data_IF_039967787583
#
_entry.id   IF_039967787583
#
_cell.length_a   1.000
_cell.length_b   1.000
_cell.length_c   1.000
_cell.angle_alpha   90.00
_cell.angle_beta   90.00
_cell.angle_gamma   90.00
#
_symmetry.space_group_name_H-M   'P 1'
#
loop_
_entity.id
_entity.type
_entity.pdbx_description
1 polymer ?
#
# COMPACT_ATOMS: atom_id res chain seq x y z
N UNK A 1 -7.80 -21.15 -14.73
CA UNK A 1 -8.38 -22.45 -14.65
C UNK A 1 -10.02 -22.44 -14.18
N UNK A 2 -10.80 -22.99 -14.68
CA UNK A 2 -11.98 -23.16 -14.33
C UNK A 2 -12.66 -24.31 -12.94
N UNK A 3 -12.87 -23.90 -12.13
CA UNK A 3 -13.40 -24.76 -10.85
C UNK A 3 -15.01 -25.22 -10.87
N UNK A 4 -15.09 -26.55 -10.40
CA UNK A 4 -16.32 -26.93 -10.48
C UNK A 4 -17.06 -26.99 -8.60
N UNK A 5 -18.04 -26.68 -8.13
CA UNK A 5 -18.16 -27.32 -6.79
C UNK A 5 -19.13 -27.97 -7.29
N UNK A 6 -19.01 -29.27 -6.34
CA UNK A 6 -19.60 -30.63 -5.99
C UNK A 6 -20.68 -30.38 -4.82
N UNK A 7 -21.59 -29.94 -4.68
CA UNK A 7 -22.45 -29.62 -2.96
C UNK A 7 -23.15 -30.76 -2.73
N UNK A 8 -22.91 -31.00 -1.61
CA UNK A 8 -23.34 -32.75 -1.39
C UNK A 8 -24.14 -32.34 -0.09
N UNK A 9 -25.63 -32.71 0.22
CA UNK A 9 -26.10 -32.42 1.96
C UNK A 9 -25.59 -33.50 2.40
N UNK A 10 -25.27 -33.34 3.56
CA UNK A 10 -25.16 -34.78 4.23
C UNK A 10 -25.88 -34.47 6.17
N UNK A 11 -26.49 -35.28 6.79
CA UNK A 11 -26.78 -35.74 8.03
C UNK A 11 -26.48 -35.48 9.09
N UNK A 12 -25.20 -35.09 8.82
CA UNK A 12 -23.99 -35.48 10.69
C UNK A 12 -22.88 -35.28 10.21
N UNK A 13 -21.96 -34.40 10.94
CA UNK A 13 -20.33 -34.12 11.08
C UNK A 13 -20.10 -35.11 10.30
N UNK A 14 -19.94 -36.88 10.99
CA UNK A 14 -19.49 -37.90 10.96
C UNK A 14 -19.57 -38.22 9.27
N UNK A 15 -20.99 -38.28 8.40
CA UNK A 15 -21.03 -38.23 7.01
C UNK A 15 -20.41 -36.92 6.37
N UNK A 16 -20.01 -36.20 6.98
CA UNK A 16 -19.13 -35.05 6.17
C UNK A 16 -17.91 -35.53 6.19
N UNK A 17 -17.23 -35.50 6.80
CA UNK A 17 -15.75 -36.50 7.18
C UNK A 17 -15.50 -37.00 6.35
N UNK A 18 -16.40 -38.12 6.14
CA UNK A 18 -16.24 -39.56 5.89
C UNK A 18 -16.16 -39.82 4.49
N UNK A 19 -17.39 -38.45 3.83
CA UNK A 19 -17.28 -38.04 2.38
C UNK A 19 -16.07 -37.04 1.98
N UNK A 20 -15.44 -36.01 3.05
CA UNK A 20 -14.09 -35.71 2.65
C UNK A 20 -13.12 -36.57 2.51
N UNK A 21 -12.90 -37.45 3.46
CA UNK A 21 -12.01 -38.53 3.27
C UNK A 21 -12.04 -39.46 1.78
N UNK A 22 -13.30 -39.83 1.48
CA UNK A 22 -13.00 -40.16 0.33
C UNK A 22 -13.27 -39.77 -1.27
N UNK A 23 -13.56 -38.53 -0.92
CA UNK A 23 -13.54 -37.53 -2.26
C UNK A 23 -12.24 -37.15 -2.22
N UNK A 24 -11.22 -37.28 -1.33
CA UNK A 24 -10.08 -36.83 -1.20
C UNK A 24 -8.94 -37.50 -1.87
N UNK A 25 -9.44 -38.69 -2.58
CA UNK A 25 -8.89 -39.64 -3.48
C UNK A 25 -9.10 -39.46 -4.59
N UNK A 26 -9.99 -38.63 -5.32
CA UNK A 26 -10.29 -37.69 -6.29
C UNK A 26 -9.11 -36.77 -6.57
N UNK A 27 -9.15 -35.90 -7.96
CA UNK A 27 -8.68 -34.66 -7.91
C UNK A 27 -9.38 -33.28 -7.15
N UNK A 28 -10.15 -33.66 -6.35
CA UNK A 28 -10.94 -32.49 -5.18
C UNK A 28 -9.30 -31.58 -4.43
N UNK A 29 -9.17 -30.26 -4.29
CA UNK A 29 -8.62 -29.92 -3.86
C UNK A 29 -8.82 -28.56 -2.90
N UNK A 30 -9.95 -28.77 -2.55
CA UNK A 30 -10.37 -27.90 -1.55
C UNK A 30 -11.67 -28.71 -1.03
N UNK A 31 -12.05 -28.48 0.55
CA UNK A 31 -13.32 -29.15 0.81
C UNK A 31 -13.45 -28.08 2.21
N UNK A 32 -14.69 -27.54 1.98
CA UNK A 32 -15.50 -26.76 3.25
C UNK A 32 -17.02 -27.43 3.26
N UNK A 33 -17.31 -27.36 4.67
CA UNK A 33 -18.32 -27.89 4.87
C UNK A 33 -19.24 -26.95 6.09
N UNK A 34 -19.99 -26.11 5.78
CA UNK A 34 -20.95 -25.03 6.30
C UNK A 34 -22.36 -25.59 6.46
N UNK A 35 -22.90 -25.60 7.43
CA UNK A 35 -25.04 -25.21 7.10
C UNK A 35 -25.15 -26.91 7.02
N UNK A 36 -24.78 -27.64 7.22
CA UNK A 36 -25.17 -29.18 6.51
C UNK A 36 -25.03 -29.48 4.88
N UNK A 37 -24.59 -28.41 4.24
CA UNK A 37 -23.35 -28.55 2.87
C UNK A 37 -22.33 -29.19 3.09
N UNK A 38 -21.36 -29.96 2.39
CA UNK A 38 -20.34 -30.46 1.92
C UNK A 38 -19.57 -29.22 0.51
N UNK A 39 -19.09 -28.63 0.36
CA UNK A 39 -18.53 -28.16 -0.82
C UNK A 39 -16.97 -28.80 -1.47
N UNK A 40 -16.65 -30.01 -2.09
CA UNK A 40 -15.88 -29.94 -2.35
C UNK A 40 -15.55 -29.05 -3.93
N UNK A 41 -14.30 -28.99 -4.14
CA UNK A 41 -13.65 -28.07 -5.18
C UNK A 41 -12.92 -28.51 -6.29
N UNK A 42 -13.07 -28.74 -7.24
CA UNK A 42 -11.89 -29.46 -8.20
C UNK A 42 -12.27 -28.56 -10.01
N UNK A 43 -10.85 -28.91 -10.24
CA UNK A 43 -10.81 -28.11 -11.88
C UNK A 43 -11.47 -29.03 -12.92
N UNK A 44 -12.22 -27.76 -13.54
CA UNK A 44 -12.99 -28.41 -14.25
C UNK A 44 -12.73 -29.91 -15.55
N UNK A 45 -11.50 -29.45 -15.86
CA UNK A 45 -10.76 -30.34 -16.51
C UNK A 45 -10.58 -31.77 -16.44
N UNK A 46 -10.69 -32.04 -14.69
CA UNK A 46 -10.27 -33.35 -14.44
C UNK A 46 -11.60 -33.91 -13.59
N UNK A 47 -12.69 -33.22 -13.42
CA UNK A 47 -14.20 -33.34 -13.38
C UNK A 47 -14.23 -34.49 -14.75
N UNK A 48 -13.94 -34.48 -15.73
CA UNK A 48 -14.60 -35.16 -16.70
C UNK A 48 -13.94 -36.60 -16.25
N UNK A 49 -12.79 -36.40 -16.23
CA UNK A 49 -12.18 -38.15 -15.71
C UNK A 49 -12.79 -39.00 -14.66
N UNK A 50 -13.27 -38.66 -13.70
CA UNK A 50 -13.90 -39.03 -12.37
C UNK A 50 -15.28 -38.66 -12.12
N UNK A 51 -15.93 -37.86 -12.86
CA UNK A 51 -17.17 -37.91 -13.24
C UNK A 51 -18.48 -38.92 -12.55
N UNK A 52 -17.75 -40.21 -12.70
CA UNK A 52 -18.51 -41.06 -13.01
C UNK A 52 -18.56 -41.98 -11.59
N UNK A 53 -17.44 -42.51 -11.21
CA UNK A 53 -16.68 -42.67 -10.01
C UNK A 53 -17.36 -42.11 -8.92
N UNK A 54 -17.04 -40.59 -8.98
CA UNK A 54 -17.92 -39.65 -8.05
C UNK A 54 -18.57 -39.82 -7.88
N UNK A 55 -19.93 -40.04 -8.76
CA UNK A 55 -21.33 -40.18 -8.55
C UNK A 55 -22.08 -41.81 -8.16
N UNK A 56 -20.70 -42.26 -8.69
CA UNK A 56 -21.06 -44.19 -7.67
C UNK A 56 -20.68 -43.99 -6.51
N UNK A 57 -19.76 -43.45 -6.07
CA UNK A 57 -19.38 -43.14 -4.49
C UNK A 57 -20.75 -42.35 -3.43
N UNK A 58 -20.99 -41.15 -4.59
CA UNK A 58 -22.37 -40.50 -3.49
C UNK A 58 -23.24 -41.49 -3.49
N UNK A 59 -23.49 -42.27 -4.78
CA UNK A 59 -24.74 -42.88 -4.59
C UNK A 59 -25.10 -43.98 -3.47
N UNK A 60 -23.52 -44.73 -3.72
CA UNK A 60 -23.23 -45.54 -1.95
C UNK A 60 -23.11 -45.08 -0.84
N UNK A 61 -23.35 -44.01 -0.58
CA UNK A 61 -23.26 -43.27 0.84
C UNK A 61 -25.22 -42.80 0.88
N UNK A 62 -25.60 -42.95 -0.13
CA UNK A 62 -26.75 -42.57 -0.03
C UNK A 62 -27.25 -40.89 -0.29
N UNK A 63 -25.97 -39.96 -0.76
CA UNK A 63 -26.35 -39.30 -1.06
C UNK A 63 -26.19 -38.55 -2.49
N UNK A 64 -26.73 -37.43 -2.65
CA UNK A 64 -26.87 -36.47 -4.36
C UNK A 64 -26.06 -35.37 -4.30
N UNK A 65 -24.77 -35.38 -5.29
CA UNK A 65 -24.39 -34.40 -5.41
C UNK A 65 -24.82 -33.26 -6.50
N UNK A 66 -24.78 -31.84 -6.23
CA UNK A 66 -25.11 -31.00 -7.80
C UNK A 66 -23.81 -30.28 -7.64
N UNK A 67 -23.19 -30.50 -9.43
CA UNK A 67 -22.33 -29.87 -9.60
C UNK A 67 -22.86 -28.53 -9.87
N UNK A 68 -21.98 -27.64 -9.65
CA UNK A 68 -22.07 -26.08 -9.58
C UNK A 68 -20.85 -25.55 -10.68
N UNK A 69 -20.36 -24.75 -11.46
CA UNK A 69 -19.52 -24.47 -12.40
C UNK A 69 -19.62 -22.63 -11.68
N UNK A 70 -18.34 -22.35 -10.62
CA UNK A 70 -17.85 -21.59 -10.16
C UNK A 70 -17.51 -20.58 -11.39
N UNK A 71 -18.26 -19.49 -11.91
CA UNK A 71 -17.93 -18.75 -12.45
C UNK A 71 -16.62 -17.83 -12.03
N UNK A 72 -15.14 -17.67 -13.04
CA UNK A 72 -13.95 -17.39 -12.64
C UNK A 72 -14.20 -15.96 -12.37
N UNK A 73 -14.46 -15.30 -11.26
CA UNK A 73 -14.62 -13.89 -11.52
C UNK A 73 -13.16 -13.41 -11.30
N UNK A 74 -12.98 -12.47 -12.12
CA UNK A 74 -11.60 -11.75 -12.02
C UNK A 74 -11.89 -10.89 -10.84
N UNK A 75 -11.18 -11.55 -9.54
CA UNK A 75 -10.54 -10.69 -8.83
C UNK A 75 -9.74 -9.45 -8.77
N UNK A 76 -9.28 -9.46 -9.66
CA UNK A 76 -8.02 -8.23 -10.31
C UNK A 76 -8.53 -7.41 -10.38
N UNK A 77 -9.77 -7.18 -11.62
CA UNK A 77 -10.63 -6.45 -12.49
C UNK A 77 -11.79 -5.81 -11.29
N UNK A 78 -12.05 -6.54 -9.97
CA UNK A 78 -13.42 -6.05 -8.80
C UNK A 78 -12.30 -5.30 -8.48
N UNK A 79 -10.73 -5.96 -7.83
CA UNK A 79 -10.00 -4.91 -7.18
C UNK A 79 -9.75 -3.57 -7.26
N UNK A 80 -9.13 -3.95 -9.02
CA UNK A 80 -9.01 -2.38 -9.87
C UNK A 80 -9.77 -1.49 -9.40
N UNK A 81 -11.19 -2.12 -10.10
CA UNK A 81 -12.88 -0.87 -10.09
C UNK A 81 -12.86 -0.30 -8.94
N UNK A 82 -12.34 -1.47 -7.63
CA UNK A 82 -12.43 -0.53 -5.83
C UNK A 82 -11.54 0.10 -5.43
N UNK A 83 -10.46 0.27 -6.67
CA UNK A 83 -9.02 0.81 -6.20
C UNK A 83 -9.49 2.68 -6.92
N UNK A 84 -10.09 3.54 -6.12
CA UNK A 84 -9.86 4.54 -7.54
C UNK A 84 -8.39 5.39 -7.20
N UNK A 85 -8.45 6.14 -8.26
CA UNK A 85 -7.33 7.50 -8.26
C UNK A 85 -7.86 8.04 -7.21
N UNK A 86 -6.29 9.02 -6.45
CA UNK A 86 -6.46 10.03 -5.46
C UNK A 86 -6.36 11.35 -6.16
N UNK A 87 -7.08 12.17 -5.73
CA UNK A 87 -7.41 13.16 -6.43
C UNK A 87 -6.55 14.40 -5.29
N UNK A 88 -5.60 15.61 -5.46
CA UNK A 88 -5.19 16.36 -4.29
C UNK A 88 -5.18 17.64 -4.90
N UNK A 89 -6.61 18.06 -4.67
CA UNK A 89 -6.97 19.90 -5.20
C UNK A 89 -6.91 20.32 -6.59
N UNK A 90 -7.25 18.93 -7.41
CA UNK A 90 -7.28 19.14 -8.93
C UNK A 90 -6.15 19.46 -8.88
N UNK A 91 -4.38 19.51 -8.98
CA UNK A 91 -3.16 19.96 -9.18
C UNK A 91 -2.60 18.61 -9.01
N UNK A 92 -2.95 17.81 -8.38
CA UNK A 92 -2.02 16.31 -8.16
C UNK A 92 -2.86 15.11 -8.60
N UNK A 93 -3.03 14.25 -9.35
CA UNK A 93 -3.66 13.06 -9.51
C UNK A 93 -2.48 12.06 -9.08
N UNK A 94 -2.56 11.17 -7.84
CA UNK A 94 -1.96 9.86 -7.96
C UNK A 94 -3.20 8.89 -8.31
N UNK A 95 -2.23 8.22 -9.06
CA UNK A 95 -3.79 6.65 -9.87
C UNK A 95 -2.64 5.67 -10.01
N UNK A 96 -2.90 4.30 -9.99
CA UNK A 96 -2.42 3.06 -10.34
C UNK A 96 -2.06 2.82 -12.12
N UNK A 97 -1.53 2.37 -12.70
CA UNK A 97 -1.35 2.26 -13.79
C UNK A 97 -2.49 1.70 -15.20
N UNK A 98 -3.23 1.11 -14.42
CA UNK A 98 -4.84 0.89 -15.28
C UNK A 98 -6.01 1.88 -14.41
N UNK A 99 -5.32 2.86 -14.17
CA UNK A 99 -6.26 4.18 -14.45
C UNK A 99 -6.18 5.38 -15.47
N UNK A 100 -7.09 5.63 -16.20
CA UNK A 100 -7.01 6.79 -17.19
C UNK A 100 -5.71 8.06 -17.03
N UNK A 101 -5.25 8.52 -17.68
CA UNK A 101 -4.39 9.32 -17.50
C UNK A 101 -4.90 10.58 -16.67
N UNK A 102 -4.04 11.38 -16.40
CA UNK A 102 -4.62 12.72 -15.25
C UNK A 102 -4.92 14.00 -16.55
N UNK A 103 -6.00 14.31 -16.60
CA UNK A 103 -6.52 15.97 -17.37
C UNK A 103 -5.25 16.44 -17.24
N UNK A 104 -5.17 17.19 -18.72
CA UNK A 104 -4.17 18.41 -18.90
C UNK A 104 -3.32 19.25 -17.66
N UNK A 105 -2.87 19.51 -17.62
CA UNK A 105 -2.44 20.64 -16.79
C UNK A 105 -2.43 20.03 -15.02
N UNK A 106 -2.53 19.04 -14.52
CA UNK A 106 -2.91 17.91 -13.78
C UNK A 106 -1.35 17.05 -13.29
N UNK A 107 -0.26 17.61 -12.59
CA UNK A 107 0.99 16.57 -12.34
C UNK A 107 -0.24 15.36 -11.85
N UNK A 108 0.59 14.15 -12.75
CA UNK A 108 0.23 12.76 -12.57
C UNK A 108 1.68 12.02 -11.85
N UNK A 109 0.99 11.18 -10.60
CA UNK A 109 2.02 10.27 -10.20
C UNK A 109 1.34 9.20 -10.50
N UNK A 110 1.93 7.79 -11.07
CA UNK A 110 1.59 6.63 -11.30
C UNK A 110 2.28 5.81 -10.00
N UNK A 111 1.52 4.75 -9.22
CA UNK A 111 2.26 3.65 -8.48
C UNK A 111 1.37 2.89 -8.34
N UNK A 112 2.48 1.49 -8.75
CA UNK A 112 1.86 0.38 -8.76
C UNK A 112 1.39 -0.14 -7.34
N UNK A 113 -0.13 -0.17 -6.69
CA UNK A 113 -0.72 -0.39 -5.13
C UNK A 113 0.18 -2.13 -5.34
N UNK A 114 0.87 -2.19 -4.29
CA UNK A 114 1.21 -3.47 -3.40
C UNK A 114 1.61 -3.38 -2.54
N UNK A 115 1.99 -3.92 -1.75
CA UNK A 115 2.01 -4.27 -0.36
C UNK A 115 2.24 -3.38 0.61
N UNK A 116 2.59 -2.30 0.44
CA UNK A 116 3.79 -1.10 0.74
C UNK A 116 2.80 -0.12 0.75
N UNK A 117 3.25 0.90 1.65
CA UNK A 117 2.43 2.43 2.70
C UNK A 117 2.60 3.05 1.60
N UNK A 118 1.71 4.25 1.68
CA UNK A 118 1.82 4.80 0.28
C UNK A 118 0.70 5.15 -1.44
N UNK A 119 -0.08 4.56 -1.04
CA UNK A 119 -0.86 4.22 -2.27
C UNK A 119 -1.50 5.89 -2.90
N UNK A 120 -1.54 6.43 -1.64
CA UNK A 120 -2.22 8.28 -1.69
C UNK A 120 -3.82 7.82 -0.90
N UNK A 121 -4.00 6.57 -0.93
CA UNK A 121 -5.43 6.71 -0.14
C UNK A 121 -5.75 7.25 1.14
N UNK A 122 -4.44 6.78 1.80
CA UNK A 122 -4.37 7.30 3.34
C UNK A 122 -4.03 8.81 3.19
N UNK A 123 -4.78 9.31 4.36
CA UNK A 123 -4.98 11.09 4.96
C UNK A 123 -4.00 11.74 4.57
N UNK A 124 -2.52 11.26 5.49
CA UNK A 124 -1.49 11.27 5.55
C UNK A 124 -0.41 11.58 4.39
N UNK A 125 -0.94 10.31 3.26
CA UNK A 125 -0.08 10.78 2.21
C UNK A 125 -0.77 11.96 1.42
N UNK A 126 -1.71 11.77 1.36
CA UNK A 126 -2.55 13.08 1.21
C UNK A 126 -2.10 14.43 1.38
N UNK A 127 -2.24 14.27 2.79
CA UNK A 127 -1.83 16.20 3.60
C UNK A 127 -0.46 16.35 3.23
N UNK A 128 0.82 15.34 3.18
CA UNK A 128 1.83 15.64 2.79
C UNK A 128 2.34 15.86 1.14
N UNK A 129 1.67 15.36 0.90
CA UNK A 129 1.56 15.05 -1.30
C UNK A 129 1.37 16.76 -1.27
N UNK A 130 0.33 17.32 -0.76
CA UNK A 130 -0.46 19.00 -0.94
C UNK A 130 0.56 19.19 -0.69
N UNK A 131 1.22 19.71 0.56
CA UNK A 131 2.06 20.24 1.79
C UNK A 131 3.25 20.38 0.34
N UNK A 132 3.75 19.04 -0.39
CA UNK A 132 5.27 19.62 -0.81
C UNK A 132 4.94 20.39 -2.35
N UNK A 133 3.28 20.28 -2.82
CA UNK A 133 2.79 20.90 -4.12
C UNK A 133 2.66 22.69 -3.74
N UNK A 134 3.29 23.17 -2.20
CA UNK A 134 2.93 24.50 -1.32
C UNK A 134 4.54 24.39 -1.50
N UNK A 135 5.44 23.55 -1.15
CA UNK A 135 7.11 23.94 -0.55
C UNK A 135 7.75 24.05 -1.57
N UNK A 136 8.33 25.06 -1.36
CA UNK A 136 9.61 25.65 -2.55
C UNK A 136 10.40 24.58 -2.52
N UNK A 137 10.36 23.36 -3.34
CA UNK A 137 11.52 21.85 -3.45
C UNK A 137 12.38 22.50 -4.67
N UNK A 138 11.76 23.31 -5.53
CA UNK A 138 12.58 23.16 -7.22
C UNK A 138 14.13 23.73 -6.70
N UNK A 139 15.04 22.88 -7.35
CA UNK A 139 16.77 22.83 -7.09
C UNK A 139 16.66 22.64 -5.63
N UNK A 140 16.20 22.13 -5.14
CA UNK A 140 16.83 21.60 -3.83
C UNK A 140 17.15 20.34 -3.36
N UNK A 141 17.52 19.57 -2.48
CA UNK A 141 18.32 18.15 -2.52
C UNK A 141 16.63 17.85 -1.34
N UNK A 142 16.03 17.16 -0.81
CA UNK A 142 15.55 16.38 -0.51
C UNK A 142 15.56 15.02 0.30
N UNK A 143 15.07 14.27 1.36
CA UNK A 143 15.05 13.54 2.06
C UNK A 143 13.30 13.12 2.20
N UNK A 144 13.14 11.57 1.84
CA UNK A 144 11.71 11.02 2.06
C UNK A 144 12.14 10.21 2.96
N UNK A 145 11.79 9.97 4.54
CA UNK A 145 12.19 9.09 5.44
C UNK A 145 11.05 8.19 6.05
N UNK A 146 10.86 7.06 5.57
CA UNK A 146 10.11 6.06 5.73
C UNK A 146 9.61 6.07 3.85
N UNK A 147 9.78 6.30 2.79
CA UNK A 147 9.35 6.42 1.48
C UNK A 147 8.25 5.33 1.17
N UNK A 148 8.13 4.30 1.50
CA UNK A 148 7.20 3.26 1.07
C UNK A 148 7.38 3.19 -0.54
N UNK A 149 6.01 3.13 -0.85
CA UNK A 149 5.95 3.31 -2.89
C UNK A 149 7.03 4.42 -3.03
N UNK A 150 7.76 5.63 -2.39
CA UNK A 150 8.03 6.32 -3.03
C UNK A 150 7.26 7.57 -3.36
N UNK A 151 5.98 7.76 -3.06
CA UNK A 151 5.19 8.51 -3.79
C UNK A 151 5.29 9.83 -3.81
N UNK A 152 5.99 10.34 -2.24
CA UNK A 152 6.46 11.76 -1.95
C UNK A 152 7.36 11.73 -2.42
N UNK A 153 8.84 11.16 -2.69
CA UNK A 153 9.58 11.54 -3.36
C UNK A 153 9.57 11.85 -4.87
N UNK A 154 8.68 11.08 -5.33
CA UNK A 154 8.13 11.48 -6.73
C UNK A 154 7.51 12.64 -7.18
N UNK A 155 6.52 13.11 -6.31
CA UNK A 155 5.87 14.53 -6.05
C UNK A 155 6.87 15.60 -6.07
N UNK A 156 7.44 15.22 -5.10
CA UNK A 156 8.94 16.58 -4.72
C UNK A 156 9.90 16.41 -6.00
N UNK A 157 9.82 15.42 -6.78
CA UNK A 157 10.83 15.41 -7.84
C UNK A 157 9.98 16.01 -8.89
N UNK A 158 8.81 15.43 -9.18
CA UNK A 158 8.24 16.80 -10.08
C UNK A 158 7.88 18.23 -9.67
N UNK A 159 7.84 18.27 -8.78
CA UNK A 159 7.97 19.92 -8.34
C UNK A 159 9.24 20.23 -8.74
N UNK A 160 10.12 19.54 -8.84
CA UNK A 160 11.47 19.98 -9.66
C UNK A 160 12.62 19.77 -8.19
N UNK A 161 12.18 19.28 -7.44
CA UNK A 161 13.73 18.84 -6.37
C UNK A 161 14.98 18.48 -7.55
N UNK A 162 16.09 18.99 -6.85
CA UNK A 162 17.09 18.37 -7.84
C UNK A 162 17.81 17.28 -7.54
N UNK A 163 17.51 16.37 -6.23
CA UNK A 163 17.28 15.28 -5.57
C UNK A 163 16.46 14.98 -4.68
N UNK A 164 16.34 13.76 -4.50
CA UNK A 164 15.93 12.88 -3.17
C UNK A 164 15.83 11.92 -2.87
N UNK A 165 17.04 11.61 -1.39
CA UNK A 165 16.98 10.56 -1.05
C UNK A 165 15.63 9.68 -0.06
N UNK A 166 15.14 8.49 -0.64
CA UNK A 166 14.41 7.27 -0.10
C UNK A 166 15.00 6.66 0.50
N UNK A 167 14.66 6.82 1.61
CA UNK A 167 15.14 5.91 2.64
C UNK A 167 13.67 4.96 3.52
N UNK A 168 13.86 4.06 3.27
CA UNK A 168 12.96 3.17 4.02
C UNK A 168 14.24 1.72 4.79
N UNK A 169 13.23 1.15 5.31
CA UNK A 169 13.43 -0.18 6.17
C UNK A 169 13.27 -1.56 5.54
N UNK A 170 12.34 -1.29 4.87
CA UNK A 170 11.69 -2.82 4.33
C UNK A 170 12.08 -2.60 2.92
N UNK A 171 12.90 -3.64 2.69
CA UNK A 171 12.84 -4.98 1.47
C UNK A 171 12.37 -4.31 0.12
N UNK A 172 10.60 -4.71 0.42
CA UNK A 172 9.67 -4.85 -0.09
C UNK A 172 9.17 -3.44 -0.15
N UNK A 173 9.25 -2.33 0.50
CA UNK A 173 9.11 -0.85 0.22
C UNK A 173 10.17 -0.42 -0.50
N UNK A 174 11.85 -0.47 -0.50
CA UNK A 174 12.65 -0.09 -1.56
C UNK A 174 12.39 -1.18 -3.21
N UNK A 175 11.79 -2.14 -3.44
CA UNK A 175 12.22 -2.61 -4.72
C UNK A 175 10.79 -2.14 -4.87
N UNK A 176 9.86 -1.57 -4.74
CA UNK A 176 8.45 -0.94 -5.11
C UNK A 176 8.46 0.49 -5.33
N UNK A 177 9.28 1.04 -4.61
CA UNK A 177 9.90 2.41 -4.56
C UNK A 177 10.22 2.87 -6.17
N UNK A 178 11.56 1.90 -6.48
CA UNK A 178 12.07 1.61 -7.50
C UNK A 178 11.37 1.35 -8.41
N UNK A 179 10.34 0.69 -8.54
CA UNK A 179 9.75 0.04 -9.83
C UNK A 179 8.53 1.88 -9.98
N UNK A 180 8.44 2.29 -8.87
CA UNK A 180 7.35 4.19 -9.09
C UNK A 180 8.26 4.38 -9.87
N UNK A 181 9.61 4.94 -9.16
CA UNK A 181 10.40 6.01 -9.62
C UNK A 181 11.11 5.75 -11.28
N UNK A 182 11.02 4.49 -11.54
CA UNK A 182 11.52 4.34 -12.69
C UNK A 182 9.56 4.80 -13.96
N UNK A 183 9.03 3.82 -13.01
CA UNK A 183 7.88 4.12 -14.09
C UNK A 183 6.94 5.81 -14.23
N UNK A 184 7.41 6.84 -12.95
CA UNK A 184 7.18 8.11 -13.56
C UNK A 184 8.87 8.97 -13.78
N UNK A 185 9.57 8.25 -14.46
CA UNK A 185 10.88 8.83 -15.34
C UNK A 185 11.66 9.51 -14.32
N UNK A 186 11.59 9.59 -12.97
CA UNK A 186 12.51 10.24 -12.39
C UNK A 186 13.52 9.74 -11.70
N UNK A 187 13.93 8.71 -12.03
CA UNK A 187 14.78 8.13 -11.38
C UNK A 187 16.38 8.54 -11.57
N UNK A 188 16.55 10.08 -12.08
CA UNK A 188 17.63 10.74 -12.27
C UNK A 188 18.36 11.38 -11.00
N UNK A 189 16.91 11.55 -10.32
CA UNK A 189 16.57 12.79 -9.70
C UNK A 189 16.63 12.00 -7.81
N UNK A 190 15.94 10.53 -7.86
CA UNK A 190 16.01 10.12 -6.80
C UNK A 190 16.49 8.97 -6.17
N UNK A 191 17.21 8.87 -4.61
CA UNK A 191 18.09 7.94 -4.90
C UNK A 191 17.37 6.90 -3.51
N UNK A 192 16.53 5.53 -4.16
CA UNK A 192 16.27 4.75 -3.21
C UNK A 192 17.39 4.09 -2.22
N UNK A 193 17.18 4.28 -1.14
CA UNK A 193 18.27 3.48 -0.04
C UNK A 193 17.59 2.68 1.02
N UNK A 194 17.77 1.58 0.96
CA UNK A 194 17.55 0.87 2.02
C UNK A 194 18.18 1.14 3.82
N UNK A 195 17.76 1.44 4.85
CA UNK A 195 18.14 1.27 5.88
C UNK A 195 17.09 2.34 6.95
N UNK A 196 17.64 2.88 7.96
CA UNK A 196 16.84 3.99 8.90
C UNK A 196 17.40 5.00 9.22
N UNK A 197 17.55 6.13 10.07
CA UNK A 197 17.92 7.69 10.17
C UNK A 197 19.57 7.76 9.60
N UNK A 198 20.35 6.41 10.28
CA UNK A 198 21.33 6.22 9.98
C UNK A 198 22.31 6.62 8.73
N UNK A 199 21.47 6.65 7.84
CA UNK A 199 21.97 6.50 6.37
C UNK A 199 21.98 8.18 5.58
N UNK A 200 21.80 9.07 6.77
CA UNK A 200 21.52 10.73 6.90
C UNK A 200 22.65 10.87 7.51
N UNK A 201 24.09 10.39 8.31
CA UNK A 201 24.61 11.13 9.07
C UNK A 201 25.37 11.50 7.73
N UNK A 202 26.10 12.89 8.51
CA UNK A 202 26.91 13.98 7.32
C UNK A 202 26.02 14.29 6.34
N UNK A 203 24.82 14.06 5.50
CA UNK A 203 23.96 14.62 4.48
C UNK A 203 23.25 15.70 5.03
N UNK A 204 23.12 16.53 3.69
CA UNK A 204 22.41 17.78 4.45
C UNK A 204 20.78 17.72 3.35
N UNK A 205 19.69 18.57 3.79
CA UNK A 205 18.99 18.27 2.90
C UNK A 205 18.37 20.03 2.98
N UNK A 206 17.43 20.97 1.88
CA UNK A 206 16.77 21.72 1.91
C UNK A 206 15.57 21.61 2.18
N UNK A 207 15.26 20.19 2.54
CA UNK A 207 13.78 19.68 2.77
C UNK A 207 13.77 18.03 3.00
N UNK A 208 13.23 18.11 4.39
CA UNK A 208 12.67 16.59 5.13
C UNK A 208 10.84 16.30 4.91
N UNK A 209 10.64 15.15 4.56
CA UNK A 209 9.49 14.76 3.89
C UNK A 209 9.49 13.17 5.53
N UNK A 210 9.03 13.21 6.16
CA UNK A 210 8.56 12.05 7.08
C UNK A 210 7.13 11.56 7.79
N UNK A 211 6.59 10.58 6.56
CA UNK A 211 5.06 10.05 6.73
C UNK A 211 5.15 8.77 7.94
N UNK A 212 5.87 8.90 8.82
CA UNK A 212 6.09 7.64 9.93
C UNK A 212 5.38 7.84 11.26
N UNK A 213 5.32 6.71 12.36
CA UNK A 213 4.53 6.90 13.38
C UNK A 213 4.83 8.05 14.51
N UNK A 214 4.48 8.69 15.27
CA UNK A 214 5.03 9.63 16.18
C UNK A 214 6.62 8.81 16.86
N UNK A 215 6.09 8.36 17.41
CA UNK A 215 7.08 7.56 18.51
C UNK A 215 8.86 7.45 17.77
N UNK A 216 8.89 7.01 15.99
CA UNK A 216 10.27 7.38 15.56
C UNK A 216 10.43 8.42 15.12
N UNK A 217 9.56 9.12 14.83
CA UNK A 217 9.62 10.89 14.70
C UNK A 217 9.99 11.55 15.81
N UNK A 218 10.06 11.71 16.80
CA UNK A 218 10.46 11.94 18.35
C UNK A 218 11.54 11.74 18.06
N UNK A 219 11.77 10.17 18.04
CA UNK A 219 13.58 9.73 18.45
C UNK A 219 14.06 10.05 16.96
N UNK A 220 13.88 10.22 16.00
CA UNK A 220 14.73 10.58 15.05
C UNK A 220 15.08 12.08 14.43
N UNK A 221 14.32 12.87 15.10
CA UNK A 221 13.76 14.46 14.65
C UNK A 221 15.16 14.87 15.06
N UNK A 222 16.06 14.44 16.43
CA UNK A 222 17.35 15.34 16.00
C UNK A 222 18.66 15.42 15.17
N UNK A 223 18.47 13.85 14.48
CA UNK A 223 19.29 13.84 13.17
C UNK A 223 18.33 14.46 12.23
N UNK A 224 17.27 14.44 12.08
CA UNK A 224 16.75 15.25 11.14
C UNK A 224 17.10 16.96 11.20
N UNK A 225 16.65 17.90 12.11
CA UNK A 225 16.90 18.90 12.48
C UNK A 225 19.15 19.47 12.19
N UNK A 226 19.47 17.95 12.74
CA UNK A 226 20.95 18.29 12.40
C UNK A 226 21.40 18.07 11.14
N UNK A 227 20.67 17.46 9.66
CA UNK A 227 20.78 16.75 8.52
C UNK A 227 19.73 18.22 7.61
N UNK A 228 18.91 19.35 8.50
CA UNK A 228 18.60 20.55 7.59
C UNK A 228 19.97 21.31 7.42
N UNK A 229 19.62 22.18 6.25
CA UNK A 229 20.14 23.16 5.65
C UNK A 229 19.63 24.07 6.94
N UNK A 230 19.95 25.27 6.80
CA UNK A 230 19.19 26.91 7.48
C UNK A 230 18.62 27.30 6.44
N UNK A 231 17.44 27.63 7.53
CA UNK A 231 16.16 27.55 6.40
C UNK A 231 15.16 26.60 6.19
N UNK A 232 15.98 25.53 6.35
CA UNK A 232 15.57 23.89 5.90
C UNK A 232 13.95 23.11 6.48
N UNK A 233 13.09 22.79 5.64
CA UNK A 233 11.82 22.47 6.06
C UNK A 233 11.77 21.20 6.12
N UNK A 234 11.23 20.90 7.45
CA UNK A 234 10.54 19.25 7.65
C UNK A 234 9.29 19.07 7.92
N UNK A 235 8.49 18.53 7.10
CA UNK A 235 7.19 18.21 7.08
C UNK A 235 6.89 16.67 7.51
N UNK A 236 6.17 16.86 8.75
CA UNK A 236 6.14 15.14 9.07
C UNK A 236 4.16 14.89 9.60
N UNK A 237 3.72 13.55 9.50
CA UNK A 237 2.89 13.35 9.20
C UNK A 237 2.87 11.87 9.86
N UNK A 238 1.90 10.96 9.88
CA UNK A 238 1.90 10.12 10.56
C UNK A 238 1.15 9.92 11.96
N UNK A 239 0.43 10.85 12.42
CA UNK A 239 0.23 10.90 13.74
C UNK A 239 -1.34 11.43 14.11
N UNK A 240 -2.21 11.35 14.87
CA UNK A 240 -3.53 12.27 15.32
C UNK A 240 -3.48 13.56 16.17
N UNK A 241 -4.24 14.35 15.78
CA UNK A 241 -4.09 15.54 16.42
C UNK A 241 -4.20 15.57 17.93
N UNK A 242 -3.81 14.72 18.70
CA UNK A 242 -4.04 14.75 20.09
C UNK A 242 -2.25 14.52 20.41
N UNK A 243 -1.52 14.37 19.22
CA UNK A 243 0.74 13.91 19.17
C UNK A 243 1.07 15.30 18.88
N UNK A 244 0.18 16.30 18.11
CA UNK A 244 0.46 17.63 17.90
C UNK A 244 1.30 18.98 18.96
N UNK A 245 0.53 18.56 20.38
CA UNK A 245 1.67 19.26 21.42
C UNK A 245 3.20 18.62 21.18
N UNK A 246 3.44 17.40 21.53
CA UNK A 246 4.30 16.35 21.52
C UNK A 246 5.27 16.66 20.05
N UNK A 247 5.07 16.32 19.46
CA UNK A 247 5.91 17.01 18.48
C UNK A 247 6.17 18.31 18.06
N UNK A 248 5.17 18.90 18.13
CA UNK A 248 5.76 20.74 18.13
C UNK A 248 6.63 20.82 19.28
N UNK A 249 6.42 20.39 20.68
CA UNK A 249 7.16 20.59 21.74
C UNK A 249 9.30 20.08 21.41
N UNK A 250 9.13 18.95 20.81
CA UNK A 250 10.05 18.02 20.57
C UNK A 250 11.01 19.14 19.48
N UNK A 251 9.71 19.55 18.39
CA UNK A 251 11.27 20.50 17.06
C UNK A 251 11.36 22.00 17.75
N UNK A 252 10.23 22.48 18.52
CA UNK A 252 10.81 23.20 19.39
C UNK A 252 12.27 23.84 20.26
N UNK A 253 12.76 22.45 20.82
CA UNK A 253 13.47 22.27 21.63
C UNK A 253 14.68 21.95 20.53
N UNK A 254 14.66 21.46 19.53
CA UNK A 254 15.77 21.34 18.50
C UNK A 254 16.12 22.54 17.38
N UNK A 255 15.62 23.86 17.96
CA UNK A 255 15.29 24.93 17.11
C UNK A 255 14.70 25.00 15.59
N UNK A 256 13.41 24.21 15.59
CA UNK A 256 12.80 24.45 14.52
C UNK A 256 11.23 24.72 14.94
N UNK A 257 11.01 25.84 14.34
CA UNK A 257 9.71 26.72 14.08
C UNK A 257 8.43 26.02 13.86
N UNK A 258 7.47 26.12 13.88
CA UNK A 258 6.00 25.67 13.47
C UNK A 258 5.74 26.78 12.31
N UNK A 259 5.63 25.99 11.10
CA UNK A 259 5.22 27.54 9.94
C UNK A 259 3.27 26.92 9.78
N UNK A 260 3.44 25.66 9.66
CA UNK A 260 1.37 25.20 9.20
C UNK A 260 1.28 23.99 10.29
N UNK A 261 -0.19 23.60 9.99
CA UNK A 261 -0.35 22.48 10.67
C UNK A 261 -2.03 22.25 9.80
N UNK A 262 -1.93 20.98 8.92
CA UNK A 262 -2.99 20.75 8.03
C UNK A 262 -3.52 19.66 8.73
N UNK A 263 -5.46 19.52 8.98
CA UNK A 263 -5.77 17.86 9.60
C UNK A 263 -6.78 17.62 8.49
N UNK A 264 -6.94 15.92 7.75
CA UNK A 264 -7.77 15.46 7.36
C UNK A 264 -8.07 14.21 7.45
N UNK A 265 -9.76 13.78 8.05
CA UNK A 265 -10.23 12.53 8.64
C UNK A 265 -9.43 12.34 9.86
N UNK A 266 -8.86 13.43 11.05
CA UNK A 266 -8.16 13.40 12.54
C UNK A 266 -6.53 12.98 12.21
N UNK A 267 -6.38 12.81 10.89
CA UNK A 267 -4.37 12.86 10.83
C UNK A 267 -4.11 14.19 10.42
N UNK A 268 -3.01 14.15 11.19
CA UNK A 268 -2.35 15.76 10.77
C UNK A 268 -0.75 15.63 10.04
N UNK A 269 -0.69 16.59 9.70
CA UNK A 269 0.77 17.13 8.82
C UNK A 269 1.05 17.97 9.75
N UNK A 270 2.26 18.42 10.40
CA UNK A 270 2.87 19.24 11.24
C UNK A 270 4.24 19.83 9.80
N UNK A 271 4.11 21.04 9.52
CA UNK A 271 5.13 21.83 8.68
C UNK A 271 6.37 22.59 10.11
N UNK A 272 7.34 22.93 9.98
CA UNK A 272 8.52 23.08 10.86
C UNK A 272 9.69 23.61 10.18
N UNK A 273 10.71 24.27 9.99
CA UNK A 273 11.69 25.33 9.54
C UNK A 273 12.60 25.31 10.70
N UNK A 274 13.68 25.11 9.89
CA UNK A 274 15.23 25.57 10.89
C UNK A 274 15.11 27.06 10.63
N UNK A 275 15.59 27.69 11.39
CA UNK A 275 15.86 28.84 11.85
C UNK A 275 17.74 29.40 11.03
#
# INVERSE_FOLDING_TARGET
MNYISLNIAFSDDLQAEILTAELADYPFESFEADAGTLKAYIPQEQLADCKGEVDALLAHYGVQGRYIAIETQNWNAVWESNFPPVDVEGRLLIRAPFHEPAPAGVMEVVVMPKMSFGTGHHATTWLVSRAVLDLSVAGRRGLDMGSGTGVLSIVAAKCGAAHVDAVDIDDWADANCRENIASNGVADRIEPMLGDVRRIAGRHYGFILANINRNILTADMPAYAAALDARGDLVMSGFLESDVPAITACAEKLGLRPVATAVKEGWVTVHVRKE
#
